data_IF_755155063870
#
_entry.id   IF_755155063870
#
_cell.length_a   1.000
_cell.length_b   1.000
_cell.length_c   1.000
_cell.angle_alpha   90.00
_cell.angle_beta   90.00
_cell.angle_gamma   90.00
#
_symmetry.space_group_name_H-M   'P 1'
#
loop_
_entity.id
_entity.type
_entity.pdbx_description
1 polymer ?
#
# COMPACT_ATOMS: atom_id res chain seq x y z
N UNK A 1 -5.74 -18.91 14.20
CA UNK A 1 -5.88 -18.36 13.24
C UNK A 1 -6.04 -16.54 13.50
N UNK A 2 -5.71 -16.29 12.13
CA UNK A 2 -5.41 -14.66 12.55
C UNK A 2 -7.20 -14.18 12.58
N UNK A 3 -7.18 -13.63 13.79
CA UNK A 3 -8.63 -12.76 13.73
C UNK A 3 -8.49 -11.65 13.17
N UNK A 4 -9.44 -11.05 11.71
CA UNK A 4 -9.67 -9.97 11.30
C UNK A 4 -11.10 -9.25 11.53
N UNK A 5 -10.40 -8.33 12.35
CA UNK A 5 -11.39 -7.18 12.83
C UNK A 5 -11.97 -5.65 11.70
N UNK A 6 -12.69 -5.62 11.86
CA UNK A 6 -13.23 -4.67 10.72
C UNK A 6 -13.77 -3.46 11.48
N UNK A 7 -13.10 -2.18 10.96
CA UNK A 7 -14.41 -1.31 11.42
C UNK A 7 -15.48 -0.82 10.58
N UNK A 8 -15.79 -1.83 10.02
CA UNK A 8 -17.41 -1.58 8.83
C UNK A 8 -17.10 -3.03 8.44
N UNK A 9 -17.84 -3.01 6.93
CA UNK A 9 -17.84 -3.64 5.99
C UNK A 9 -16.50 -4.64 6.33
N UNK A 10 -16.14 -5.86 5.73
CA UNK A 10 -15.00 -6.69 5.66
C UNK A 10 -14.30 -6.07 4.15
N UNK A 11 -13.44 -7.15 3.54
CA UNK A 11 -13.14 -7.05 2.11
C UNK A 11 -14.51 -7.82 1.28
N UNK A 12 -14.70 -7.56 -0.16
CA UNK A 12 -15.63 -7.44 -0.54
C UNK A 12 -15.43 -9.10 -1.25
N UNK A 13 -16.21 -10.21 -1.42
CA UNK A 13 -15.36 -11.75 -2.34
C UNK A 13 -14.04 -12.23 -2.03
N UNK A 14 -13.53 -12.24 -0.35
CA UNK A 14 -12.20 -12.39 -0.18
C UNK A 14 -12.44 -13.32 0.52
N UNK A 15 -12.06 -14.93 0.73
CA UNK A 15 -11.70 -15.54 1.44
C UNK A 15 -10.53 -14.86 2.62
N UNK A 16 -10.96 -14.74 3.80
CA UNK A 16 -9.77 -14.68 4.93
C UNK A 16 -8.87 -15.55 5.28
N UNK A 17 -9.47 -17.08 4.90
CA UNK A 17 -8.50 -17.91 5.29
C UNK A 17 -7.82 -18.23 4.40
N UNK A 18 -7.90 -17.92 2.64
CA UNK A 18 -6.45 -17.87 2.24
C UNK A 18 -5.57 -16.66 2.14
N UNK A 19 -5.80 -15.95 2.80
CA UNK A 19 -4.85 -15.08 2.89
C UNK A 19 -4.00 -15.24 4.14
N UNK A 20 -2.50 -15.91 3.43
CA UNK A 20 -1.38 -16.26 4.41
C UNK A 20 -0.71 -15.33 4.26
N UNK A 21 -0.30 -14.19 3.35
CA UNK A 21 0.68 -13.13 3.58
C UNK A 21 1.06 -12.09 4.39
N UNK A 22 1.78 -11.69 4.33
CA UNK A 22 2.21 -10.55 5.67
C UNK A 22 2.54 -9.56 5.13
N UNK A 23 1.45 -8.42 5.42
CA UNK A 23 1.61 -6.64 4.94
C UNK A 23 2.64 -6.28 5.69
N UNK A 24 3.93 -5.88 5.47
CA UNK A 24 4.68 -4.98 6.61
C UNK A 24 4.11 -3.36 6.04
N UNK A 25 4.41 -2.46 7.07
CA UNK A 25 3.94 -0.92 5.97
C UNK A 25 5.21 0.10 6.63
N UNK A 26 5.74 0.37 6.45
CA UNK A 26 7.26 1.00 6.52
C UNK A 26 6.34 2.79 6.49
N UNK A 27 6.69 3.58 7.78
CA UNK A 27 6.02 4.77 7.54
C UNK A 27 7.10 5.55 8.46
N UNK A 28 6.92 6.85 7.87
CA UNK A 28 7.98 8.09 8.11
C UNK A 28 8.09 9.29 7.29
N UNK A 29 8.35 10.12 8.07
CA UNK A 29 8.69 11.79 7.24
C UNK A 29 9.21 11.84 5.82
N UNK A 30 9.46 12.97 5.11
CA UNK A 30 9.80 12.67 3.71
C UNK A 30 11.75 12.93 4.41
N UNK A 31 11.78 12.18 3.89
CA UNK A 31 13.81 12.07 3.78
C UNK A 31 14.37 11.24 4.92
N UNK A 32 12.99 10.28 5.44
CA UNK A 32 14.05 9.73 6.73
C UNK A 32 14.42 8.61 6.38
N UNK A 33 14.37 7.65 4.98
CA UNK A 33 15.04 6.71 4.76
C UNK A 33 13.89 5.56 4.65
N UNK A 34 12.92 6.05 4.53
CA UNK A 34 11.90 5.08 4.17
C UNK A 34 12.52 3.77 3.05
N UNK A 35 12.44 4.34 1.85
CA UNK A 35 13.04 4.08 0.63
C UNK A 35 14.26 2.62 0.90
N UNK A 36 14.90 3.23 1.84
CA UNK A 36 16.15 2.71 2.33
C UNK A 36 16.59 1.39 2.83
N UNK A 37 15.20 1.56 4.06
CA UNK A 37 14.95 0.66 4.81
C UNK A 37 14.06 -0.48 3.88
N UNK A 38 12.92 -0.16 3.10
CA UNK A 38 12.15 -1.13 2.68
C UNK A 38 13.51 -1.93 1.43
N UNK A 39 14.51 -1.13 1.08
CA UNK A 39 15.24 -2.69 0.24
C UNK A 39 15.61 -3.16 1.04
N UNK A 40 16.88 -2.56 2.00
CA UNK A 40 17.20 -3.86 2.93
C UNK A 40 16.47 -4.90 3.53
N UNK A 41 14.88 -4.53 3.96
CA UNK A 41 14.16 -5.48 4.52
C UNK A 41 13.87 -6.32 3.35
N UNK A 42 13.35 -6.47 2.07
CA UNK A 42 13.43 -7.11 0.91
C UNK A 42 14.43 -7.80 0.72
N UNK A 43 15.39 -7.26 0.21
CA UNK A 43 16.85 -8.45 0.64
C UNK A 43 17.16 -9.30 1.27
N UNK A 44 17.02 -8.83 2.79
CA UNK A 44 16.99 -9.65 3.61
C UNK A 44 16.28 -11.08 3.73
N UNK A 45 14.69 -10.43 3.72
CA UNK A 45 13.31 -11.63 3.36
C UNK A 45 13.65 -12.31 2.39
N UNK A 46 13.79 -11.93 1.48
CA UNK A 46 14.49 -12.79 -0.05
C UNK A 46 15.71 -13.84 0.20
N UNK A 47 16.50 -13.46 1.07
CA UNK A 47 17.45 -14.21 1.10
C UNK A 47 17.15 -15.27 2.44
N UNK A 48 16.38 -14.89 3.12
CA UNK A 48 15.75 -16.13 3.63
C UNK A 48 14.88 -16.87 3.49
N UNK A 49 14.17 -17.11 2.28
CA UNK A 49 13.63 -17.26 1.45
C UNK A 49 11.95 -17.17 1.43
N UNK A 50 11.81 -16.13 1.45
CA UNK A 50 10.55 -15.70 1.00
C UNK A 50 10.35 -14.79 0.06
N UNK A 51 9.38 -15.22 -0.74
CA UNK A 51 8.69 -14.54 -2.03
C UNK A 51 8.12 -12.91 -1.39
N UNK A 52 8.73 -11.47 -1.62
CA UNK A 52 8.48 -10.35 -1.33
C UNK A 52 8.11 -9.41 -2.34
N UNK A 53 6.96 -9.06 -1.94
CA UNK A 53 6.27 -7.92 -3.03
C UNK A 53 6.63 -6.77 -2.79
N UNK A 54 7.32 -5.65 -2.85
CA UNK A 54 7.73 -4.02 -2.90
C UNK A 54 6.45 -3.03 -3.27
N UNK A 55 6.07 -2.89 -3.00
CA UNK A 55 4.89 -1.80 -3.37
C UNK A 55 4.88 -0.61 -2.67
N UNK A 56 4.65 0.87 -3.09
CA UNK A 56 4.41 1.93 -2.45
C UNK A 56 3.15 3.20 -3.21
N UNK A 57 3.27 4.17 -2.27
CA UNK A 57 1.81 4.75 -2.64
C UNK A 57 2.15 5.59 -4.32
N UNK A 58 1.18 5.94 -4.60
CA UNK A 58 0.98 6.76 -6.07
C UNK A 58 1.86 6.01 -7.16
N UNK A 59 1.73 4.71 -7.24
CA UNK A 59 2.23 3.50 -8.37
C UNK A 59 1.23 2.84 -9.00
N UNK A 60 -0.17 2.94 -8.24
CA UNK A 60 -1.39 2.34 -8.81
C UNK A 60 -1.54 2.38 -10.24
N UNK A 61 -1.67 1.68 -11.12
CA UNK A 61 -1.97 2.15 -12.78
C UNK A 61 -3.02 3.42 -12.79
N UNK A 62 -4.27 3.11 -11.91
CA UNK A 62 -5.70 3.89 -11.88
C UNK A 62 -5.64 5.37 -11.23
N UNK A 63 -5.00 5.01 -10.51
CA UNK A 63 -4.96 6.55 -10.05
C UNK A 63 -3.81 7.28 -9.48
N UNK A 64 -2.36 6.51 -9.38
CA UNK A 64 -1.00 6.95 -9.83
C UNK A 64 -0.56 8.12 -10.38
N UNK A 65 -0.86 8.24 -11.80
CA UNK A 65 -0.94 9.29 -12.74
C UNK A 65 -1.76 10.48 -12.52
N UNK A 66 -2.98 10.58 -11.75
CA UNK A 66 -3.95 11.54 -12.01
C UNK A 66 -3.48 12.16 -10.31
N UNK A 67 -2.74 11.45 -9.49
CA UNK A 67 -2.29 11.40 -8.13
C UNK A 67 -0.48 12.62 -8.24
N UNK A 68 -0.05 11.76 -9.22
CA UNK A 68 1.34 12.86 -9.56
C UNK A 68 0.79 14.14 -9.90
N UNK A 69 -0.35 14.16 -10.73
CA UNK A 69 -0.52 15.59 -11.61
C UNK A 69 -1.14 16.74 -10.55
N UNK A 70 -1.87 15.84 -10.19
CA UNK A 70 -3.00 16.43 -8.13
C UNK A 70 -1.77 17.44 -7.30
N UNK A 71 -0.67 16.62 -7.02
CA UNK A 71 0.10 16.87 -5.92
C UNK A 71 1.10 18.27 -6.71
N UNK A 72 1.39 18.25 -8.05
CA UNK A 72 2.11 18.95 -8.68
C UNK A 72 1.38 20.23 -8.63
N UNK A 73 -0.18 20.41 -9.17
CA UNK A 73 -0.70 21.61 -9.23
C UNK A 73 -1.13 21.93 -7.27
N UNK A 74 -1.09 21.93 -6.67
CA UNK A 74 -1.67 22.55 -5.35
C UNK A 74 -2.63 22.62 -5.22
N UNK A 75 -3.36 22.27 -6.00
CA UNK A 75 -5.03 22.37 -5.83
C UNK A 75 -6.16 22.21 -5.22
N UNK A 76 -5.55 20.79 -4.79
CA UNK A 76 -6.48 20.30 -3.88
C UNK A 76 -6.61 20.07 -2.76
N UNK A 77 -8.12 20.28 -1.95
CA UNK A 77 -7.57 20.14 -0.31
C UNK A 77 -7.67 19.03 0.07
N UNK A 78 -7.63 18.77 1.53
CA UNK A 78 -6.95 17.48 2.19
C UNK A 78 -7.57 16.71 2.19
N UNK A 79 -8.87 17.03 2.19
CA UNK A 79 -10.23 15.42 1.76
C UNK A 79 -10.14 15.22 0.68
N UNK A 80 -10.01 15.70 -0.48
CA UNK A 80 -9.78 15.52 -2.06
C UNK A 80 -8.61 14.31 -1.92
N UNK A 81 -7.13 14.94 -1.14
CA UNK A 81 -5.74 14.49 -1.22
C UNK A 81 -6.30 13.27 -0.54
N UNK A 82 -6.90 13.02 0.44
CA UNK A 82 -7.27 11.47 1.34
C UNK A 82 -7.57 10.73 0.19
N UNK A 83 -8.68 11.53 0.06
CA UNK A 83 -9.40 10.42 -1.05
C UNK A 83 -9.00 9.83 -2.10
N UNK A 84 -8.10 10.59 -2.97
CA UNK A 84 -7.01 10.11 -3.95
C UNK A 84 -6.12 8.72 -3.32
N UNK A 85 -5.49 9.19 -2.50
CA UNK A 85 -4.91 8.34 -1.73
C UNK A 85 -5.36 6.68 -1.52
N UNK A 86 -6.68 6.78 -0.72
CA UNK A 86 -7.44 5.95 -0.26
C UNK A 86 -8.09 5.01 -1.35
N UNK A 87 -8.32 5.89 -2.45
CA UNK A 87 -8.18 4.72 -3.84
C UNK A 87 -7.04 3.92 -4.76
N UNK A 88 -5.67 5.16 -4.78
CA UNK A 88 -4.56 4.19 -4.98
C UNK A 88 -4.46 3.23 -3.89
N UNK A 89 -4.26 3.47 -3.16
CA UNK A 89 -4.57 2.15 -2.31
C UNK A 89 -5.12 0.69 -2.07
N UNK A 90 -7.02 1.25 -2.64
CA UNK A 90 -7.62 0.44 -2.97
C UNK A 90 -7.24 -0.49 -4.24
N UNK A 91 -6.91 0.49 -4.90
CA UNK A 91 -7.06 -0.60 -6.51
C UNK A 91 -5.38 -1.85 -6.23
N UNK A 92 -4.37 -1.07 -5.34
CA UNK A 92 -3.36 -1.84 -5.34
C UNK A 92 -3.68 -3.00 -4.21
N UNK A 93 -4.39 -3.08 -3.44
CA UNK A 93 -4.98 -4.13 -2.63
C UNK A 93 -5.81 -5.24 -3.38
N UNK A 94 -6.05 -4.78 -4.33
CA UNK A 94 -7.12 -5.73 -4.97
C UNK A 94 -6.27 -6.54 -6.09
N UNK A 95 -5.30 -5.63 -6.69
CA UNK A 95 -4.65 -5.89 -8.49
C UNK A 95 -2.86 -6.18 -7.91
N UNK A 96 -2.55 -6.10 -6.62
CA UNK A 96 -1.07 -6.72 -6.20
C UNK A 96 -1.13 -7.40 -4.72
N UNK A 97 -1.69 -6.83 -3.96
CA UNK A 97 -1.25 -7.32 -2.43
C UNK A 97 -1.98 -8.74 -2.32
N UNK A 98 -3.21 -8.95 -2.45
CA UNK A 98 -4.48 -10.11 -2.18
C UNK A 98 -4.11 -10.57 -3.64
#
# INVERSE_FOLDING_TARGET
MARFNFFGEGLPEIDLEELKGKLIVLEGTDGVGRSTHIGLLKEWLENHGHAVLDTGMTRSALAGKRLKQAKAGNTLGGITMSLFYATDFADRLENEII
#
